data_IF_269470942542
#
_entry.id   IF_269470942542
#
_cell.length_a   1.000
_cell.length_b   1.000
_cell.length_c   1.000
_cell.angle_alpha   90.00
_cell.angle_beta   90.00
_cell.angle_gamma   90.00
#
_symmetry.space_group_name_H-M   'P 1'
#
loop_
_entity.id
_entity.type
_entity.pdbx_description
1 polymer ?
#
# COMPACT_ATOMS: atom_id res chain seq x y z
N UNK A 1 -6.37 10.40 23.36
CA UNK A 1 -5.10 9.88 23.37
C UNK A 1 -4.24 8.90 22.75
N UNK A 2 -3.25 10.09 22.25
CA UNK A 2 -2.14 9.68 21.26
C UNK A 2 -0.70 8.73 21.67
N UNK A 3 -1.10 7.53 21.20
CA UNK A 3 0.18 6.60 21.84
C UNK A 3 1.58 7.07 21.93
N UNK A 4 2.25 6.92 22.70
CA UNK A 4 3.48 7.33 23.03
C UNK A 4 4.32 6.71 22.25
N UNK A 5 5.85 7.40 21.37
CA UNK A 5 6.38 6.68 20.05
C UNK A 5 7.47 5.80 21.57
N UNK A 6 7.29 4.53 21.36
CA UNK A 6 8.42 4.04 21.79
C UNK A 6 7.86 2.49 22.16
N UNK A 7 6.74 2.04 22.16
CA UNK A 7 6.71 0.46 22.69
C UNK A 7 7.00 -0.52 21.21
N UNK A 8 7.58 -1.30 20.69
CA UNK A 8 8.08 -2.55 20.42
C UNK A 8 7.44 -3.23 20.17
N UNK A 9 6.49 -3.42 20.26
CA UNK A 9 4.89 -4.47 20.49
C UNK A 9 5.62 -5.59 19.48
N UNK A 10 6.65 -6.83 20.45
CA UNK A 10 6.65 -7.94 19.51
C UNK A 10 5.65 -8.49 19.14
N UNK A 11 5.13 -9.31 17.86
CA UNK A 11 4.64 -9.91 17.36
C UNK A 11 4.69 -11.78 18.20
N UNK A 12 3.49 -12.08 17.71
CA UNK A 12 3.38 -13.77 18.60
C UNK A 12 4.34 -14.43 17.26
N UNK A 13 5.51 -15.26 17.73
CA UNK A 13 6.19 -15.84 16.46
C UNK A 13 4.90 -16.84 16.06
N UNK A 14 4.11 -17.36 16.57
CA UNK A 14 3.00 -18.34 16.11
C UNK A 14 1.98 -17.34 15.14
N UNK A 15 1.86 -16.22 15.32
CA UNK A 15 0.40 -15.73 14.87
C UNK A 15 1.43 -14.94 13.17
N UNK A 16 0.94 -16.18 12.30
CA UNK A 16 1.01 -15.44 10.74
C UNK A 16 1.08 -14.60 9.92
N UNK A 17 2.04 -13.91 10.17
CA UNK A 17 2.77 -12.62 9.34
C UNK A 17 1.94 -12.87 8.42
N UNK A 18 0.55 -11.69 8.66
CA UNK A 18 -0.25 -11.39 7.10
C UNK A 18 0.58 -10.69 6.32
N UNK A 19 0.28 -11.44 4.86
CA UNK A 19 0.95 -11.15 3.88
C UNK A 19 0.90 -9.72 3.42
N UNK A 20 -0.08 -9.46 3.87
CA UNK A 20 -1.12 -7.25 3.49
C UNK A 20 -0.53 -6.31 4.61
N UNK A 21 0.31 -6.79 6.07
CA UNK A 21 0.20 -6.19 6.85
C UNK A 21 1.70 -5.37 6.19
N UNK A 22 1.46 -4.12 5.97
CA UNK A 22 2.55 -3.28 5.68
C UNK A 22 3.29 -2.48 6.73
N UNK A 23 3.20 -3.10 8.29
CA UNK A 23 3.52 -1.79 9.12
C UNK A 23 3.64 -0.68 9.10
N UNK A 24 2.47 -0.22 8.21
CA UNK A 24 2.03 1.23 8.07
C UNK A 24 3.25 1.78 7.09
N UNK A 25 4.15 1.38 6.17
CA UNK A 25 4.49 1.75 5.10
C UNK A 25 3.73 1.90 3.59
N UNK A 26 2.72 1.64 4.22
CA UNK A 26 1.78 1.86 2.90
C UNK A 26 1.28 2.82 2.24
N UNK A 27 1.01 3.88 3.66
CA UNK A 27 1.22 5.22 2.97
C UNK A 27 1.92 5.78 3.37
N UNK A 28 3.19 5.26 3.62
CA UNK A 28 4.37 6.38 2.89
C UNK A 28 4.93 5.65 1.38
N UNK A 29 4.38 4.44 0.98
CA UNK A 29 4.64 4.87 -0.37
C UNK A 29 3.79 5.01 -1.45
N UNK A 30 2.03 5.19 -1.00
CA UNK A 30 1.46 6.45 -1.59
C UNK A 30 1.98 7.76 -1.60
N UNK A 31 2.38 7.86 -0.49
CA UNK A 31 2.68 9.56 -0.31
C UNK A 31 3.77 9.88 -1.35
N UNK A 32 4.82 9.05 -1.62
CA UNK A 32 5.98 9.21 -2.59
C UNK A 32 5.20 9.43 -3.45
N UNK A 33 4.78 7.93 -4.14
CA UNK A 33 4.56 7.90 -5.50
C UNK A 33 3.00 9.18 -6.16
N UNK A 34 2.27 9.31 -5.10
CA UNK A 34 1.58 10.95 -5.12
C UNK A 34 1.98 12.20 -5.32
N UNK A 35 3.14 12.17 -4.97
CA UNK A 35 4.32 13.53 -4.67
C UNK A 35 5.41 13.36 -6.06
N UNK A 36 5.84 12.34 -6.38
CA UNK A 36 6.55 11.93 -7.78
C UNK A 36 5.44 11.95 -8.99
N UNK A 37 4.18 11.30 -8.86
CA UNK A 37 3.21 11.34 -10.19
C UNK A 37 2.29 12.34 -10.05
N UNK A 38 2.07 13.40 -9.00
CA UNK A 38 1.35 14.64 -8.80
C UNK A 38 -0.10 13.92 -7.76
N UNK A 39 -1.25 14.75 -7.26
CA UNK A 39 -2.31 14.36 -6.72
C UNK A 39 -3.10 15.70 -6.85
N UNK A 40 -4.12 15.60 -6.93
CA UNK A 40 -5.28 16.49 -5.97
C UNK A 40 -5.31 16.71 -4.89
N UNK A 41 -5.69 17.59 -4.12
CA UNK A 41 -6.22 17.71 -2.21
C UNK A 41 -7.74 17.47 -2.65
N UNK A 42 -7.98 16.83 -1.69
CA UNK A 42 -9.81 17.11 -1.69
C UNK A 42 -10.78 17.24 -0.18
N UNK A 43 -11.31 17.33 -0.35
CA UNK A 43 -12.13 17.46 1.23
C UNK A 43 -11.69 16.72 1.93
N UNK A 44 -11.71 15.53 1.73
CA UNK A 44 -11.70 13.64 2.88
C UNK A 44 -10.32 13.52 2.72
N UNK A 45 -9.05 14.34 1.79
CA UNK A 45 -7.86 13.58 1.96
C UNK A 45 -7.16 14.11 0.67
N UNK A 46 -6.64 13.18 -0.36
CA UNK A 46 -5.53 13.23 -1.68
C UNK A 46 -6.28 12.41 -2.66
N UNK A 47 -6.80 12.57 -4.29
CA UNK A 47 -6.53 11.88 -5.23
C UNK A 47 -5.30 11.80 -6.50
N UNK A 48 -5.09 10.81 -6.49
CA UNK A 48 -3.69 10.52 -7.61
C UNK A 48 -4.33 9.64 -8.38
N UNK A 49 -4.10 9.76 -10.08
CA UNK A 49 -4.11 8.89 -10.93
C UNK A 49 -2.51 8.42 -11.89
N UNK A 50 -2.55 7.58 -12.04
CA UNK A 50 -1.55 7.14 -12.80
C UNK A 50 -2.06 6.31 -14.30
N UNK A 51 -1.60 6.54 -15.44
CA UNK A 51 -1.78 5.60 -16.62
C UNK A 51 -1.16 4.21 -16.44
N UNK A 52 -1.61 3.54 -16.39
CA UNK A 52 -1.14 1.78 -16.18
C UNK A 52 -1.05 1.97 -17.40
N UNK A 53 0.04 1.03 -18.66
CA UNK A 53 -0.12 0.18 -19.60
C UNK A 53 -0.72 -0.87 -19.58
N UNK A 54 -1.86 -1.17 -20.90
CA UNK A 54 -2.21 -2.45 -20.85
C UNK A 54 -0.89 -3.15 -20.88
N UNK A 55 -0.73 -4.28 -19.98
CA UNK A 55 -0.19 -5.49 -20.42
C UNK A 55 -0.61 -6.32 -21.95
N UNK A 56 0.18 -7.02 -22.50
CA UNK A 56 -1.13 -7.84 -23.42
C UNK A 56 -0.79 -9.11 -22.66
N UNK A 57 -2.65 -9.41 -22.59
CA UNK A 57 -2.89 -10.53 -21.85
C UNK A 57 -2.23 -12.10 -21.51
N UNK A 58 -1.94 -12.09 -20.30
CA UNK A 58 -0.72 -12.60 -19.81
C UNK A 58 -1.53 -14.14 -20.18
N UNK A 59 -1.31 -14.52 -21.10
CA UNK A 59 -1.76 -15.76 -21.76
C UNK A 59 -2.14 -16.67 -20.43
N UNK A 60 -3.47 -16.77 -20.47
CA UNK A 60 -4.29 -17.77 -19.82
C UNK A 60 -3.77 -18.83 -20.29
N UNK A 61 -3.46 -20.54 -19.38
CA UNK A 61 -2.56 -21.47 -20.09
C UNK A 61 -4.25 -22.30 -20.26
N UNK A 62 -4.76 -22.76 -21.21
CA UNK A 62 -5.27 -23.71 -21.37
C UNK A 62 -5.63 -24.27 -20.78
N UNK A 63 -7.11 -24.69 -19.79
CA UNK A 63 -7.81 -25.85 -19.26
C UNK A 63 -7.78 -26.82 -19.79
N UNK A 64 -6.98 -27.75 -19.83
CA UNK A 64 -7.25 -29.14 -20.37
C UNK A 64 -8.61 -30.10 -20.28
#
# INVERSE_FOLDING_TARGET
HDPEPGRVVHPDPDAGVDPWQEHGRGLLLVRALSSDCGHRPTAHGKAAWFTLPVAPDREHPPTA
#
